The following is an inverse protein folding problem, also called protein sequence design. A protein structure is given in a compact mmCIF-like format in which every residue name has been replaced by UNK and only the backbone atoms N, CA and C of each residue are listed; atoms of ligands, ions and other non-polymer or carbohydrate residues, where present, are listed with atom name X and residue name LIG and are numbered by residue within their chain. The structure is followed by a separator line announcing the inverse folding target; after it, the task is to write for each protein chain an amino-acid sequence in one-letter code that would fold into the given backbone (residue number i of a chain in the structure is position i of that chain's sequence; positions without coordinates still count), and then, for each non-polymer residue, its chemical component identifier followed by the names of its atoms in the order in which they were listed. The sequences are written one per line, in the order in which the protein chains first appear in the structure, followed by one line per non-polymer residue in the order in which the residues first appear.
data_IF_454186474148
#
_entry.id   IF_454186474148
#
_cell.length_a   1.000
_cell.length_b   1.000
_cell.length_c   1.000
_cell.angle_alpha   90.00
_cell.angle_beta   90.00
_cell.angle_gamma   90.00
#
_symmetry.space_group_name_H-M   'P 1'
#
loop_
_entity.id
_entity.type
_entity.pdbx_description
1 polymer ?
#
# COMPACT_ATOMS: atom_id res chain seq x y z
N UNK A 1 17.27 29.47 -19.38
CA UNK A 1 16.11 30.47 -18.47
C UNK A 1 15.29 30.87 -19.44
N UNK A 2 15.93 31.54 -20.57
CA UNK A 2 14.41 32.62 -21.06
C UNK A 2 13.80 31.86 -22.18
N UNK A 3 14.58 30.61 -22.94
CA UNK A 3 14.10 29.67 -23.53
C UNK A 3 12.97 28.82 -23.05
N UNK A 4 13.06 28.43 -21.73
CA UNK A 4 12.71 27.29 -20.65
C UNK A 4 11.52 28.13 -20.29
N UNK A 5 11.44 29.54 -20.21
CA UNK A 5 10.29 30.09 -19.65
C UNK A 5 8.96 30.73 -20.87
N UNK A 6 10.05 30.55 -22.02
CA UNK A 6 9.21 31.06 -23.32
C UNK A 6 8.10 29.47 -23.61
N UNK A 7 8.87 28.45 -23.58
CA UNK A 7 8.24 27.19 -23.90
C UNK A 7 7.10 26.61 -22.87
N UNK A 8 6.92 27.01 -21.61
CA UNK A 8 6.23 26.76 -20.37
C UNK A 8 4.81 27.94 -20.49
N UNK A 9 5.43 28.84 -21.21
CA UNK A 9 4.32 29.93 -21.23
C UNK A 9 3.51 29.40 -22.53
N UNK A 10 4.15 29.04 -23.81
CA UNK A 10 3.38 28.39 -24.86
C UNK A 10 2.88 26.86 -24.32
N UNK A 11 3.04 26.17 -23.49
CA UNK A 11 2.64 24.57 -23.01
C UNK A 11 1.21 25.69 -22.67
N UNK A 12 1.55 26.05 -21.54
CA UNK A 12 0.78 26.96 -20.50
C UNK A 12 -0.61 27.51 -21.47
N UNK A 13 -0.60 28.13 -22.51
CA UNK A 13 -1.49 28.49 -23.31
C UNK A 13 -2.34 27.49 -23.91
N UNK A 14 -1.87 25.85 -24.73
CA UNK A 14 -2.62 24.85 -24.38
C UNK A 14 -3.66 24.37 -23.57
N UNK A 15 -3.68 24.53 -22.61
CA UNK A 15 -4.04 24.48 -21.01
C UNK A 15 -5.81 25.00 -21.50
N UNK A 16 -7.06 24.42 -21.41
CA UNK A 16 -8.21 24.87 -21.64
C UNK A 16 -8.92 24.72 -20.05
N UNK A 17 -8.35 23.91 -19.44
CA UNK A 17 -8.65 23.89 -17.57
C UNK A 17 -9.29 25.21 -17.26
N UNK A 18 -10.36 24.86 -16.53
CA UNK A 18 -10.90 25.88 -15.79
C UNK A 18 -10.20 26.48 -14.36
N UNK A 19 -10.39 27.94 -14.24
CA UNK A 19 -9.12 28.29 -13.65
C UNK A 19 -9.76 28.14 -12.19
N UNK A 20 -8.69 27.86 -11.08
CA UNK A 20 -8.51 27.57 -9.86
C UNK A 20 -7.89 28.01 -8.76
N UNK A 21 -8.66 28.41 -8.04
CA UNK A 21 -7.15 29.30 -7.04
C UNK A 21 -6.61 28.28 -6.04
N UNK A 22 -4.84 29.01 -6.09
CA UNK A 22 -4.01 28.50 -5.63
C UNK A 22 -4.20 28.50 -4.15
N UNK A 23 -3.44 27.64 -3.07
CA UNK A 23 -4.24 27.45 -1.85
C UNK A 23 -3.15 29.07 -1.24
N UNK A 24 -3.50 29.66 -0.27
CA UNK A 24 -2.24 30.33 0.73
C UNK A 24 -1.43 29.61 1.44
N UNK A 25 -0.38 30.55 1.69
CA UNK A 25 0.28 29.85 2.96
C UNK A 25 -0.24 29.62 4.00
N UNK A 26 0.04 28.59 4.73
CA UNK A 26 -0.48 28.09 6.37
C UNK A 26 0.80 28.42 7.35
N UNK A 27 0.28 28.34 8.33
CA UNK A 27 1.49 28.03 9.58
C UNK A 27 2.04 26.45 9.88
N UNK A 28 3.05 26.83 9.62
CA UNK A 28 3.49 24.97 9.87
C UNK A 28 4.10 24.78 11.19
N UNK A 29 4.51 23.70 12.02
CA UNK A 29 4.85 23.42 12.72
C UNK A 29 6.62 23.50 12.40
N UNK A 30 7.24 24.06 13.91
CA UNK A 30 8.83 24.26 13.79
C UNK A 30 9.41 22.80 13.12
N UNK A 31 10.33 22.73 12.02
CA UNK A 31 10.60 21.57 11.50
C UNK A 31 11.62 21.28 12.48
N UNK A 32 11.49 19.94 13.45
CA UNK A 32 12.56 19.73 13.62
C UNK A 32 13.38 19.05 12.85
N UNK A 33 14.85 19.59 13.32
CA UNK A 33 16.36 19.26 12.64
C UNK A 33 16.41 18.26 13.02
N UNK A 34 16.08 16.63 12.18
CA UNK A 34 16.19 15.45 12.43
C UNK A 34 18.06 15.56 11.38
N UNK A 35 18.75 15.12 12.37
CA UNK A 35 20.13 14.68 11.28
C UNK A 35 20.23 13.11 11.29
N UNK A 36 20.22 13.04 10.04
CA UNK A 36 19.95 11.80 9.31
C UNK A 36 21.25 11.26 8.80
N UNK A 37 21.42 10.09 10.05
CA UNK A 37 22.84 9.34 9.97
C UNK A 37 22.33 8.32 8.88
N UNK A 38 23.04 8.41 7.81
CA UNK A 38 22.79 7.51 6.58
C UNK A 38 23.53 6.19 6.80
N UNK A 39 24.75 6.56 7.99
CA UNK A 39 25.58 5.44 7.83
C UNK A 39 24.91 4.43 8.68
N UNK A 40 24.37 5.37 9.46
CA UNK A 40 23.36 3.94 10.73
C UNK A 40 22.32 2.93 10.24
N UNK A 41 21.60 3.87 9.24
CA UNK A 41 20.25 3.42 8.51
C UNK A 41 21.13 2.54 7.72
N UNK A 42 21.97 2.48 6.42
CA UNK A 42 22.45 1.60 6.10
C UNK A 42 22.89 0.19 6.78
N UNK A 43 23.91 0.76 7.82
CA UNK A 43 24.06 0.03 8.80
C UNK A 43 23.24 -1.52 9.57
N UNK A 44 22.10 -1.06 9.87
CA UNK A 44 20.69 -1.22 10.31
C UNK A 44 19.92 -2.30 9.27
N UNK A 45 19.37 -1.82 8.11
CA UNK A 45 19.85 -2.82 6.80
C UNK A 45 20.54 -3.73 7.32
N UNK A 46 21.70 -3.57 6.84
CA UNK A 46 22.99 -4.56 6.51
C UNK A 46 22.96 -5.70 7.11
N UNK A 47 22.60 -5.19 8.87
CA UNK A 47 22.95 -5.91 10.00
C UNK A 47 21.45 -7.26 10.27
N UNK A 48 20.32 -6.39 9.61
CA UNK A 48 19.40 -7.45 9.65
C UNK A 48 19.35 -8.16 7.99
N UNK A 49 19.72 -8.01 6.90
CA UNK A 49 19.86 -9.03 6.32
C UNK A 49 20.76 -10.01 6.15
N UNK A 50 21.99 -9.90 7.01
CA UNK A 50 22.85 -10.40 7.66
C UNK A 50 23.27 -11.54 8.57
N UNK A 51 21.45 -11.04 8.63
CA UNK A 51 21.46 -12.26 10.22
C UNK A 51 20.13 -13.18 9.82
N UNK A 52 19.74 -13.42 8.71
CA UNK A 52 19.04 -14.43 8.26
C UNK A 52 19.36 -15.73 8.36
N UNK A 53 18.20 -16.65 8.25
CA UNK A 53 19.00 -17.74 8.82
C UNK A 53 18.65 -18.47 7.49
N UNK A 54 19.93 -18.14 6.48
CA UNK A 54 20.36 -19.26 5.32
C UNK A 54 20.79 -20.63 5.13
N UNK A 55 20.15 -21.20 4.42
CA UNK A 55 20.53 -22.65 4.42
C UNK A 55 20.90 -22.93 2.89
N UNK A 56 21.75 -24.18 2.56
CA UNK A 56 22.21 -24.42 0.99
C UNK A 56 20.95 -24.33 -0.33
N UNK A 57 19.71 -24.47 0.38
CA UNK A 57 18.49 -24.50 -0.19
C UNK A 57 17.76 -23.29 -0.36
N UNK A 58 18.15 -22.24 0.82
CA UNK A 58 17.03 -21.19 0.94
C UNK A 58 18.15 -20.17 1.19
N UNK A 59 18.88 -19.05 0.68
CA UNK A 59 19.64 -18.38 0.85
C UNK A 59 19.38 -16.83 -0.23
N UNK A 60 19.85 -15.79 0.30
CA UNK A 60 20.01 -14.49 0.09
C UNK A 60 21.33 -14.60 -1.14
N UNK A 61 20.20 -14.52 -2.24
CA UNK A 61 21.06 -14.46 -3.82
C UNK A 61 21.64 -13.38 -4.08
N UNK A 62 20.99 -11.74 -3.94
CA UNK A 62 21.18 -10.40 -3.82
C UNK A 62 20.47 -9.63 -3.07
N UNK A 63 21.32 -8.33 -2.49
CA UNK A 63 20.02 -7.45 -1.92
C UNK A 63 21.03 -5.89 -2.40
N UNK A 64 20.23 -5.11 -2.50
CA UNK A 64 21.08 -3.44 -2.69
C UNK A 64 19.95 -2.47 -1.77
N UNK A 65 20.71 -1.85 -1.33
CA UNK A 65 20.45 -0.64 -0.35
C UNK A 65 21.00 0.99 -0.33
N UNK A 66 19.62 1.44 -0.94
CA UNK A 66 19.51 2.93 -1.33
C UNK A 66 19.43 4.02 -0.07
N UNK A 67 19.89 4.73 0.14
CA UNK A 67 19.66 5.52 2.06
C UNK A 67 20.17 6.84 1.36
N UNK A 68 19.02 8.19 0.91
CA UNK A 68 19.06 9.30 0.77
C UNK A 68 18.47 10.24 1.89
N UNK A 69 19.77 11.23 2.03
CA UNK A 69 18.99 12.40 2.84
C UNK A 69 18.22 13.43 1.74
N UNK A 70 16.90 13.40 1.80
CA UNK A 70 16.12 14.18 0.91
C UNK A 70 16.20 15.64 1.91
N UNK A 71 16.38 16.81 0.75
CA UNK A 71 16.14 18.09 1.01
C UNK A 71 15.09 18.58 0.04
N UNK A 72 13.93 18.90 0.28
CA UNK A 72 12.80 19.28 -0.41
C UNK A 72 12.85 20.76 0.31
N UNK A 73 12.35 21.45 -1.09
CA UNK A 73 11.56 23.66 -1.20
C UNK A 73 10.49 23.78 -2.13
N UNK A 74 9.81 24.21 -1.19
CA UNK A 74 9.05 24.33 -1.95
C UNK A 74 8.36 25.87 -2.15
N UNK A 75 8.60 26.47 -3.38
CA UNK A 75 8.02 27.84 -4.07
C UNK A 75 6.40 27.78 -4.17
N UNK A 76 5.71 28.82 -4.08
CA UNK A 76 4.71 28.96 -4.89
C UNK A 76 4.45 30.41 -5.05
N UNK A 77 3.85 30.86 -6.54
CA UNK A 77 3.65 32.09 -6.57
C UNK A 77 2.29 32.92 -5.32
N UNK A 78 2.41 32.19 -4.88
CA UNK A 78 0.81 32.33 -3.50
C UNK A 78 1.66 32.97 -2.34
N UNK A 79 3.23 32.63 -2.50
CA UNK A 79 3.61 33.17 -1.53
C UNK A 79 4.17 32.14 -0.74
N UNK A 80 3.66 30.54 -0.57
CA UNK A 80 4.25 29.43 -0.09
C UNK A 80 5.90 28.91 -0.18
N UNK A 81 6.54 28.97 1.12
CA UNK A 81 8.08 28.87 0.56
C UNK A 81 8.55 27.76 2.02
N UNK A 82 8.53 26.58 1.40
CA UNK A 82 8.78 25.65 2.89
C UNK A 82 10.44 24.63 2.27
N UNK A 83 10.80 24.77 3.23
CA UNK A 83 12.00 23.43 3.00
C UNK A 83 11.72 22.58 4.46
N UNK A 84 12.07 21.68 4.00
CA UNK A 84 12.05 19.91 4.74
C UNK A 84 13.29 19.10 4.37
N UNK A 85 13.21 18.27 5.46
CA UNK A 85 14.54 17.37 4.92
C UNK A 85 13.88 15.77 5.53
N UNK A 86 14.37 14.81 4.68
CA UNK A 86 13.76 13.69 5.41
C UNK A 86 14.56 12.45 4.92
N UNK A 87 14.76 11.26 5.51
CA UNK A 87 15.39 9.90 4.74
C UNK A 87 14.61 9.21 4.32
N UNK A 88 14.88 8.86 2.95
CA UNK A 88 14.43 8.31 2.36
C UNK A 88 15.41 6.57 2.09
N UNK A 89 15.11 5.70 1.89
CA UNK A 89 15.29 4.27 1.80
C UNK A 89 14.80 3.22 1.07
N UNK A 90 15.61 2.64 0.32
CA UNK A 90 15.12 1.29 -0.17
C UNK A 90 15.94 0.32 -0.37
N UNK A 91 15.41 -0.76 -0.02
CA UNK A 91 16.25 -2.35 -0.08
C UNK A 91 15.69 -2.75 -0.83
N UNK A 92 16.47 -3.56 -1.91
CA UNK A 92 15.95 -4.59 -2.49
C UNK A 92 16.68 -6.12 -2.20
N UNK A 93 15.79 -6.89 -2.34
CA UNK A 93 16.44 -8.23 -1.77
C UNK A 93 15.27 -9.32 -3.20
N UNK A 94 16.47 -10.47 -3.19
CA UNK A 94 15.98 -11.76 -4.08
C UNK A 94 16.85 -12.76 -2.87
N UNK A 95 15.60 -13.37 -2.48
CA UNK A 95 15.67 -14.61 -2.02
C UNK A 95 15.60 -15.92 -2.96
N UNK A 96 16.31 -16.63 -2.89
CA UNK A 96 16.66 -17.87 -3.80
C UNK A 96 16.27 -18.91 -3.23
N UNK A 97 15.51 -19.85 -3.33
CA UNK A 97 15.24 -21.36 -3.03
C UNK A 97 15.30 -22.42 -3.92
N UNK A 98 15.95 -23.35 -3.96
CA UNK A 98 16.72 -24.68 -4.62
C UNK A 98 16.68 -25.68 -4.27
N UNK A 99 15.86 -26.92 -4.89
CA UNK A 99 16.42 -27.98 -4.64
C UNK A 99 16.97 -28.59 -6.25
N UNK A 100 17.17 -30.13 -6.06
CA UNK A 100 17.72 -30.54 -7.43
C UNK A 100 17.31 -30.81 -8.66
N UNK A 101 16.18 -30.14 -8.52
CA UNK A 101 14.95 -29.98 -9.97
C UNK A 101 15.02 -28.56 -10.22
N UNK A 102 14.74 -27.40 -9.04
CA UNK A 102 14.06 -26.28 -9.65
C UNK A 102 14.71 -25.49 -8.82
N UNK A 103 14.84 -24.14 -9.22
CA UNK A 103 15.45 -22.64 -8.21
C UNK A 103 14.34 -21.45 -8.57
N UNK A 104 14.14 -21.27 -7.92
CA UNK A 104 13.03 -20.20 -7.67
C UNK A 104 13.42 -18.95 -7.20
N UNK A 105 12.77 -17.75 -7.38
CA UNK A 105 13.10 -16.17 -6.57
C UNK A 105 12.22 -15.49 -6.24
N UNK A 106 12.28 -15.29 -5.16
CA UNK A 106 11.47 -14.05 -4.09
C UNK A 106 12.19 -12.82 -4.64
N UNK A 107 11.91 -11.57 -5.16
CA UNK A 107 12.31 -10.59 -5.72
C UNK A 107 10.99 -9.22 -4.68
N UNK A 108 11.46 -8.66 -3.61
CA UNK A 108 10.53 -8.06 -2.86
C UNK A 108 11.65 -6.41 -2.59
N UNK A 109 10.76 -5.55 -2.87
CA UNK A 109 10.95 -4.26 -2.24
C UNK A 109 10.77 -3.59 -1.02
N UNK A 110 11.82 -2.49 -0.39
CA UNK A 110 10.95 -2.17 1.03
C UNK A 110 11.59 -0.76 1.04
N UNK A 111 9.93 -0.39 0.64
CA UNK A 111 10.55 1.43 0.71
C UNK A 111 10.35 1.75 2.16
N UNK A 112 11.00 3.18 2.64
CA UNK A 112 11.10 3.04 3.97
C UNK A 112 11.96 4.48 4.20
N UNK A 113 11.40 5.08 5.23
CA UNK A 113 12.47 6.41 5.98
C UNK A 113 14.29 6.08 6.38
N UNK A 114 13.45 5.27 7.28
CA UNK A 114 14.40 4.46 8.45
C UNK A 114 14.30 2.78 8.42
N UNK A 115 15.63 1.61 8.48
CA UNK A 115 15.14 0.77 8.85
C UNK A 115 14.56 0.25 10.25
N UNK A 116 13.41 -0.29 10.12
CA UNK A 116 12.80 -0.82 11.21
C UNK A 116 12.92 -2.15 11.25
N UNK A 117 13.63 -2.69 11.94
CA UNK A 117 15.06 -4.14 12.09
C UNK A 117 13.75 -4.90 12.94
N UNK A 118 12.81 -5.09 13.13
CA UNK A 118 11.91 -6.32 13.30
C UNK A 118 10.84 -6.34 12.46
N UNK A 119 9.89 -5.22 11.76
CA UNK A 119 9.51 -5.49 11.00
C UNK A 119 9.75 -6.22 9.57
N UNK A 120 11.13 -5.53 9.06
CA UNK A 120 11.95 -5.82 7.78
C UNK A 120 11.94 -7.32 8.35
N UNK A 121 12.61 -7.88 9.45
CA UNK A 121 13.41 -9.28 9.66
C UNK A 121 12.37 -10.08 9.52
N UNK A 122 10.97 -9.87 10.16
CA UNK A 122 9.69 -10.65 10.69
C UNK A 122 9.07 -11.35 8.93
N UNK A 123 9.37 -9.97 8.36
CA UNK A 123 9.09 -10.08 6.72
C UNK A 123 9.72 -10.91 5.73
N UNK A 124 11.38 -11.04 6.07
CA UNK A 124 12.19 -11.13 5.52
C UNK A 124 12.59 -12.84 5.89
N UNK A 125 11.97 -13.05 7.11
CA UNK A 125 12.28 -14.47 7.65
C UNK A 125 10.93 -15.46 6.85
N UNK A 126 9.51 -14.75 7.18
CA UNK A 126 8.91 -15.13 5.98
C UNK A 126 9.27 -15.64 4.90
N UNK A 127 9.76 -14.31 4.06
CA UNK A 127 10.07 -15.04 2.35
C UNK A 127 10.80 -16.21 2.60
N UNK A 128 12.05 -16.31 3.82
CA UNK A 128 12.77 -17.85 3.80
C UNK A 128 11.78 -18.87 4.24
N UNK A 129 10.45 -19.15 5.16
CA UNK A 129 9.52 -19.61 5.24
C UNK A 129 8.91 -20.35 3.78
N UNK A 130 8.73 -19.58 2.58
CA UNK A 130 7.74 -19.55 1.70
C UNK A 130 8.64 -20.46 0.89
N UNK A 131 10.43 -20.49 0.85
CA UNK A 131 11.36 -21.28 -0.43
C UNK A 131 11.01 -22.56 -0.47
N UNK A 132 10.94 -23.37 0.54
CA UNK A 132 10.25 -24.54 0.85
C UNK A 132 9.32 -25.16 0.56
N UNK A 133 8.12 -24.30 0.80
CA UNK A 133 6.49 -24.37 0.41
C UNK A 133 6.68 -24.14 -0.97
N UNK A 134 7.51 -23.12 -1.85
CA UNK A 134 7.15 -22.88 -3.21
C UNK A 134 7.89 -24.48 -3.60
N UNK A 135 8.39 -24.98 -3.75
CA UNK A 135 9.29 -25.89 -4.25
C UNK A 135 8.45 -27.16 -4.52
N UNK A 136 7.92 -27.09 -3.39
CA UNK A 136 6.78 -28.10 -3.57
C UNK A 136 5.35 -27.91 -3.46
N UNK A 137 5.28 -26.72 -4.09
CA UNK A 137 3.99 -26.12 -4.52
C UNK A 137 3.16 -26.75 -5.35
N UNK A 138 2.11 -27.97 -4.70
CA UNK A 138 0.83 -28.30 -6.17
C UNK A 138 0.39 -27.05 -6.77
N UNK A 139 -0.31 -27.58 -8.06
CA UNK A 139 -0.86 -26.79 -8.87
C UNK A 139 -2.33 -26.26 -8.27
N UNK A 140 -2.63 -24.74 -8.42
CA UNK A 140 -3.62 -24.05 -7.48
C UNK A 140 -5.09 -24.73 -8.49
N UNK A 141 -6.17 -25.28 -7.39
CA UNK A 141 -7.05 -26.22 -8.31
C UNK A 141 -7.86 -24.47 -8.90
N UNK A 142 -8.61 -25.17 -9.79
CA UNK A 142 -10.33 -24.51 -10.30
C UNK A 142 -11.10 -24.24 -9.53
N UNK A 143 -11.16 -23.71 -8.04
CA UNK A 143 -12.23 -23.19 -7.29
C UNK A 143 -13.77 -22.75 -7.68
N UNK A 144 -13.49 -21.56 -8.85
CA UNK A 144 -14.49 -20.81 -8.99
C UNK A 144 -14.38 -19.88 -8.18
N UNK A 145 -15.58 -19.75 -7.36
CA UNK A 145 -16.14 -18.59 -6.54
C UNK A 145 -15.71 -18.58 -5.24
N UNK A 146 -14.61 -18.75 -4.89
CA UNK A 146 -14.00 -18.91 -3.13
C UNK A 146 -13.73 -17.39 -2.32
N UNK A 147 -13.44 -17.79 -0.99
CA UNK A 147 -12.84 -16.96 -0.57
C UNK A 147 -11.15 -16.84 -0.62
N UNK A 148 -10.47 -15.86 -0.47
CA UNK A 148 -9.44 -14.97 -0.64
C UNK A 148 -9.00 -14.49 0.55
N UNK A 149 -7.73 -14.90 1.11
CA UNK A 149 -7.23 -13.85 2.05
C UNK A 149 -5.85 -13.70 1.27
N UNK A 150 -5.41 -12.04 1.71
CA UNK A 150 -4.81 -11.39 1.07
C UNK A 150 -3.76 -11.46 2.72
N UNK A 151 -2.69 -11.74 2.61
CA UNK A 151 -1.37 -11.96 3.92
C UNK A 151 -0.04 -10.85 3.58
N UNK A 152 0.56 -9.78 3.63
CA UNK A 152 1.41 -9.61 2.92
C UNK A 152 1.37 -7.65 2.38
N UNK A 153 2.21 -7.80 1.43
CA UNK A 153 2.34 -6.37 0.95
C UNK A 153 1.40 -5.81 0.07
N UNK A 154 0.60 -7.26 -0.90
CA UNK A 154 -0.32 -6.99 -1.88
C UNK A 154 -1.57 -6.22 -1.46
N UNK A 155 -1.79 -6.80 0.25
CA UNK A 155 -3.11 -6.62 0.60
C UNK A 155 -3.35 -4.82 0.75
N UNK A 156 -1.95 -3.92 0.70
CA UNK A 156 -1.91 -2.53 0.61
C UNK A 156 -2.95 -1.74 -0.60
N UNK A 157 -3.16 -2.64 -1.80
CA UNK A 157 -3.65 -2.31 -3.23
C UNK A 157 -4.96 -2.36 -2.74
N UNK A 158 -5.54 -3.36 -1.67
CA UNK A 158 -6.73 -3.34 -1.55
C UNK A 158 -7.37 -2.49 -1.05
N UNK A 159 -6.96 -1.82 0.00
CA UNK A 159 -6.84 0.00 1.36
C UNK A 159 -7.12 0.68 -0.43
N UNK A 160 -5.67 0.69 -0.98
CA UNK A 160 -5.65 1.75 -1.82
C UNK A 160 -6.98 2.20 -2.72
N UNK A 161 -7.74 1.15 -2.84
CA UNK A 161 -9.24 1.44 -3.53
C UNK A 161 -10.16 3.00 -2.92
N UNK A 162 -10.15 2.44 -1.27
CA UNK A 162 -11.02 2.86 -0.72
C UNK A 162 -10.79 4.16 -0.49
N UNK A 163 -8.67 4.62 -0.29
CA UNK A 163 -8.21 5.75 -0.05
C UNK A 163 -8.22 6.82 -1.49
N UNK A 164 -7.97 5.89 -2.53
CA UNK A 164 -7.98 6.60 -4.07
C UNK A 164 -9.62 6.80 -3.82
N UNK A 165 -10.50 6.17 -3.50
CA UNK A 165 -12.47 6.41 -4.14
C UNK A 165 -12.59 7.96 -3.29
N UNK A 166 -11.86 8.16 -2.23
CA UNK A 166 -11.45 9.45 -1.53
C UNK A 166 -11.23 10.69 -1.93
N UNK A 167 -10.55 10.38 -2.99
CA UNK A 167 -9.52 11.74 -3.96
C UNK A 167 -10.88 12.75 -4.51
N UNK A 168 -10.22 13.70 -4.47
CA UNK A 168 -11.01 14.67 -4.99
C UNK A 168 -11.02 15.18 -6.75
N UNK A 169 -9.68 14.32 -7.14
CA UNK A 169 -9.74 14.35 -8.82
C UNK A 169 -10.37 13.04 -8.99
N UNK A 170 -10.28 11.71 -8.24
CA UNK A 170 -11.68 10.66 -8.69
C UNK A 170 -12.84 10.98 -8.61
N UNK A 171 -13.46 11.87 -7.49
CA UNK A 171 -14.81 12.15 -7.20
C UNK A 171 -15.18 13.06 -8.59
N UNK A 172 -14.28 14.25 -8.88
CA UNK A 172 -14.61 15.16 -9.88
C UNK A 172 -14.44 14.49 -11.52
N UNK A 173 -13.97 13.71 -11.77
CA UNK A 173 -13.70 12.88 -12.67
C UNK A 173 -14.79 11.72 -12.98
N UNK A 174 -15.53 11.12 -12.00
CA UNK A 174 -17.00 10.57 -11.44
C UNK A 174 -16.08 9.09 -11.76
N UNK A 175 -15.02 8.81 -10.84
CA UNK A 175 -14.79 7.43 -11.18
C UNK A 175 -14.62 6.94 -9.44
N UNK A 176 -14.92 7.42 -8.96
CA UNK A 176 -15.55 7.27 -7.72
C UNK A 176 -16.92 7.44 -7.32
N UNK A 177 -17.81 6.98 -6.71
CA UNK A 177 -19.32 7.65 -6.83
C UNK A 177 -19.46 7.63 -4.85
N UNK A 178 -18.04 7.77 -3.92
CA UNK A 178 -18.45 8.12 -3.11
C UNK A 178 -19.11 9.15 -2.57
N UNK A 179 -19.75 9.52 -1.70
CA UNK A 179 -20.57 10.63 -1.32
C UNK A 179 -19.97 11.02 0.28
N UNK A 180 -19.89 12.16 0.93
CA UNK A 180 -19.64 12.51 2.23
C UNK A 180 -20.97 11.81 3.04
N UNK A 181 -20.89 11.20 3.91
CA UNK A 181 -22.19 11.18 5.24
C UNK A 181 -23.11 9.79 4.30
N UNK A 182 -23.27 9.32 3.09
CA UNK A 182 -22.93 8.51 2.89
C UNK A 182 -22.69 6.67 2.92
N UNK A 183 -23.10 5.24 3.23
CA UNK A 183 -22.51 4.85 3.02
C UNK A 183 -21.99 4.43 1.37
N UNK A 184 -20.49 3.62 1.31
CA UNK A 184 -19.90 3.61 0.42
C UNK A 184 -20.25 2.39 -0.74
N UNK A 185 -21.31 1.49 0.16
CA UNK A 185 -22.49 0.63 -0.41
C UNK A 185 -23.31 0.33 0.26
N UNK A 186 -24.35 -0.22 0.05
CA UNK A 186 -25.63 -1.19 0.99
C UNK A 186 -25.42 -2.47 0.74
N UNK A 187 -26.14 -3.30 1.87
CA UNK A 187 -25.65 -4.14 2.40
C UNK A 187 -24.72 -5.01 2.88
N UNK A 188 -23.57 -3.76 3.58
CA UNK A 188 -22.37 -4.63 4.17
C UNK A 188 -22.70 -5.05 5.23
N UNK A 189 -22.19 -6.07 5.05
CA UNK A 189 -22.40 -7.71 6.57
C UNK A 189 -21.02 -7.54 7.20
N UNK A 190 -20.26 -7.66 6.80
CA UNK A 190 -18.40 -7.40 6.79
C UNK A 190 -18.13 -6.40 7.71
N UNK A 191 -16.81 -6.35 7.89
CA UNK A 191 -15.81 -5.34 8.71
C UNK A 191 -16.28 -4.32 7.91
N UNK A 192 -16.37 -3.20 9.01
CA UNK A 192 -16.28 -1.91 8.35
C UNK A 192 -14.83 -1.01 8.16
N UNK A 193 -14.57 -0.79 7.28
CA UNK A 193 -13.36 0.35 6.96
C UNK A 193 -13.36 1.62 7.50
N UNK A 194 -12.60 1.85 8.80
CA UNK A 194 -12.23 2.88 8.96
C UNK A 194 -10.68 3.62 7.99
N UNK A 195 -10.54 4.42 7.68
CA UNK A 195 -9.33 5.01 7.12
C UNK A 195 -9.62 6.50 7.61
N UNK A 196 -7.89 6.66 8.23
CA UNK A 196 -7.09 8.02 8.54
C UNK A 196 -6.00 8.04 7.80
N UNK A 197 -6.14 9.19 7.30
CA UNK A 197 -4.10 9.61 6.73
C UNK A 197 -3.49 10.19 8.42
N UNK A 198 -2.06 9.74 8.33
CA UNK A 198 -1.53 10.10 9.29
C UNK A 198 -0.13 11.33 8.73
N UNK A 199 -0.22 12.20 9.86
CA UNK A 199 0.83 13.30 9.67
C UNK A 199 2.72 12.48 9.43
N UNK A 200 2.87 11.44 10.85
CA UNK A 200 3.46 10.77 11.22
C UNK A 200 3.37 9.31 11.32
N UNK A 201 4.20 7.96 10.46
CA UNK A 201 4.44 6.99 10.85
C UNK A 201 5.42 6.19 10.75
N UNK A 202 5.87 5.47 12.04
CA UNK A 202 7.32 5.24 12.34
C UNK A 202 7.94 4.31 11.05
N UNK A 203 8.45 5.31 10.49
CA UNK A 203 9.66 4.29 9.61
C UNK A 203 9.23 4.89 8.17
N UNK A 204 8.40 5.82 8.46
CA UNK A 204 7.72 5.59 6.64
C UNK A 204 8.76 6.79 6.17
N UNK A 205 9.16 6.20 4.44
CA UNK A 205 9.52 7.32 3.82
C UNK A 205 8.93 8.93 3.44
N UNK A 206 7.28 8.63 4.13
CA UNK A 206 6.08 10.02 3.63
C UNK A 206 6.16 10.40 4.82
N UNK A 207 7.25 10.54 6.07
CA UNK A 207 7.08 11.83 6.63
C UNK A 207 7.38 12.97 6.41
N UNK A 208 6.35 13.65 5.94
CA UNK A 208 6.92 14.96 5.88
C UNK A 208 6.10 16.14 6.10
N UNK A 209 6.23 17.06 6.71
CA UNK A 209 5.83 18.74 6.97
C UNK A 209 4.33 18.86 6.03
N UNK A 210 4.49 18.95 4.52
CA UNK A 210 3.85 19.30 3.54
C UNK A 210 3.52 18.71 2.57
N UNK A 211 3.00 18.37 2.06
CA UNK A 211 1.94 17.70 0.72
C UNK A 211 2.90 18.32 -0.74
N UNK A 212 3.45 17.72 -1.73
CA UNK A 212 3.73 18.30 -2.79
C UNK A 212 3.62 19.94 -3.22
N UNK A 213 2.17 20.04 -2.78
CA UNK A 213 1.51 21.74 -3.18
C UNK A 213 2.06 22.54 -2.38
N UNK A 214 2.77 22.26 -1.12
CA UNK A 214 3.03 22.78 -0.14
C UNK A 214 2.04 22.80 1.20
N UNK A 215 0.96 22.36 1.31
CA UNK A 215 0.50 22.02 2.09
C UNK A 215 0.04 21.44 3.40
N UNK A 216 -0.14 21.86 4.75
CA UNK A 216 0.33 20.98 5.69
C UNK A 216 -0.53 19.83 5.55
N UNK A 217 0.25 18.65 5.97
CA UNK A 217 -0.05 17.40 6.15
C UNK A 217 -0.66 16.86 7.43
N UNK A 218 -1.59 16.63 7.60
CA UNK A 218 -2.69 16.30 8.98
C UNK A 218 -2.90 15.17 9.56
N UNK A 219 -3.18 14.76 10.69
CA UNK A 219 -4.08 13.40 11.28
C UNK A 219 -5.69 13.81 10.51
N UNK A 220 -6.21 12.97 10.25
CA UNK A 220 -7.31 13.35 9.55
C UNK A 220 -8.42 11.86 9.11
N UNK A 221 -9.23 11.61 9.77
CA UNK A 221 -10.44 10.60 9.67
C UNK A 221 -11.03 11.20 8.48
N UNK A 222 -10.95 10.66 6.77
CA UNK A 222 -11.26 10.26 5.76
C UNK A 222 -12.69 9.46 5.48
N UNK A 223 -12.60 8.41 6.05
CA UNK A 223 -13.75 7.35 6.41
C UNK A 223 -13.86 7.05 7.60
N UNK A 224 -14.87 7.03 8.14
CA UNK A 224 -15.88 6.15 9.22
C UNK A 224 -16.84 5.29 9.52
N UNK A 225 -16.53 3.64 9.39
CA UNK A 225 -17.53 2.87 9.30
C UNK A 225 -18.27 2.81 7.85
N UNK A 226 -17.53 3.08 6.98
CA UNK A 226 -17.58 2.89 5.57
C UNK A 226 -18.12 4.20 4.85
N UNK A 227 -18.35 5.42 5.97
CA UNK A 227 -19.04 6.34 5.39
C UNK A 227 -17.82 7.52 5.37
N UNK A 228 -18.01 8.16 4.23
CA UNK A 228 -16.62 9.01 3.87
C UNK A 228 -17.30 10.22 4.97
N UNK A 229 -15.94 10.88 5.29
CA UNK A 229 -16.33 12.13 6.38
C UNK A 229 -15.27 13.33 5.72
N UNK A 230 -14.53 13.31 4.98
CA UNK A 230 -13.36 14.12 4.27
C UNK A 230 -13.53 13.78 3.33
N UNK A 231 -12.78 14.23 1.92
CA UNK A 231 -12.15 14.39 0.73
C UNK A 231 -10.40 14.69 1.22
N UNK A 232 -10.29 14.09 0.49
CA UNK A 232 -8.45 14.67 0.02
C UNK A 232 -7.88 14.91 -1.03
N UNK A 233 -6.58 15.71 -1.60
CA UNK A 233 -6.07 15.31 -2.87
C UNK A 233 -5.83 17.15 -3.09
N UNK A 234 -5.02 17.22 -3.96
CA UNK A 234 -4.71 18.70 -5.03
C UNK A 234 -5.38 19.87 -4.90
N UNK A 235 -4.61 21.01 -4.90
CA UNK A 235 -6.02 22.14 -5.16
C UNK A 235 -6.13 22.00 -6.36
N UNK A 236 -6.40 22.02 -7.31
CA UNK A 236 -7.65 22.19 -8.66
C UNK A 236 -8.47 21.64 -8.61
N UNK A 237 -8.92 19.77 -7.95
CA UNK A 237 -9.78 19.24 -7.83
C UNK A 237 -10.58 19.46 -6.57
N UNK A 238 -9.79 19.75 -5.45
CA UNK A 238 -10.90 20.49 -4.47
C UNK A 238 -11.28 21.66 -4.46
N UNK A 239 -10.69 22.67 -5.34
CA UNK A 239 -11.34 24.06 -5.52
C UNK A 239 -12.45 23.49 -6.94
N UNK A 240 -12.36 22.49 -7.38
CA UNK A 240 -13.79 22.41 -8.35
C UNK A 240 -14.93 22.59 -7.68
N UNK A 241 -14.69 21.10 -6.81
CA UNK A 241 -15.74 20.48 -5.66
C UNK A 241 -15.57 21.60 -5.06
N UNK A 242 -15.30 22.83 -4.64
CA UNK A 242 -15.70 23.58 -3.49
C UNK A 242 -15.24 23.10 -2.01
N UNK A 243 -14.20 21.87 -2.19
CA UNK A 243 -13.78 21.50 -0.64
C UNK A 243 -12.45 22.30 -0.13
N UNK A 244 -12.64 22.76 0.78
CA UNK A 244 -11.33 23.41 2.01
C UNK A 244 -10.72 22.54 2.46
N UNK A 245 -9.49 23.31 2.72
CA UNK A 245 -8.84 22.29 4.30
C UNK A 245 -8.04 20.89 4.05
N UNK A 246 -8.19 20.65 2.32
CA UNK A 246 -7.33 19.49 1.33
C UNK A 246 -6.08 19.20 1.07
N UNK A 247 -5.04 18.12 1.45
CA UNK A 247 -4.13 17.77 1.63
C UNK A 247 -3.83 16.50 0.86
N UNK A 248 -2.96 16.51 0.12
CA UNK A 248 -2.68 15.62 -0.69
C UNK A 248 -1.41 14.08 0.68
N UNK A 249 -2.31 13.30 1.57
CA UNK A 249 -2.13 12.77 2.43
C UNK A 249 -0.71 11.63 1.23
N UNK A 250 0.52 11.46 2.25
CA UNK A 250 1.41 10.67 2.59
C UNK A 250 1.32 9.24 3.36
N UNK A 251 0.91 9.49 4.57
CA UNK A 251 0.93 8.67 5.55
C UNK A 251 -0.58 8.13 5.22
N UNK A 252 -1.17 6.78 6.10
CA UNK A 252 -2.38 6.42 6.24
C UNK A 252 -2.39 5.29 7.16
N UNK A 253 -3.71 4.76 7.27
CA UNK A 253 -4.14 3.74 8.51
C UNK A 253 -5.01 3.66 8.29
N UNK A 254 -5.68 1.86 8.21
CA UNK A 254 -6.69 1.44 8.37
C UNK A 254 -7.17 0.95 9.70
N UNK A 255 -8.04 0.99 10.22
CA UNK A 255 -8.54 0.27 11.47
C UNK A 255 -8.56 -1.26 11.63
N UNK A 256 -8.23 -1.80 12.25
CA UNK A 256 -7.87 -3.34 12.84
C UNK A 256 -9.71 -3.92 12.61
N UNK A 257 -10.01 -5.11 11.74
CA UNK A 257 -11.17 -5.26 11.73
C UNK A 257 -11.90 -6.85 13.48
N UNK A 258 -12.83 -7.46 12.97
CA UNK A 258 -12.93 -8.23 14.16
C UNK A 258 -12.60 -9.71 14.38
N UNK A 259 -12.00 -9.89 13.43
CA UNK A 259 -11.37 -11.50 13.38
C UNK A 259 -10.09 -11.41 14.27
N UNK A 260 -9.67 -12.74 15.05
CA UNK A 260 -8.33 -12.94 15.10
C UNK A 260 -7.50 -13.85 13.38
N UNK A 261 -6.30 -13.95 13.66
CA UNK A 261 -5.90 -14.80 12.31
C UNK A 261 -6.73 -16.28 12.28
N UNK A 262 -6.54 -17.22 13.47
CA UNK A 262 -6.83 -18.30 12.95
C UNK A 262 -8.74 -18.22 12.48
N UNK A 263 -9.17 -17.58 12.68
CA UNK A 263 -10.38 -17.02 12.69
C UNK A 263 -10.41 -17.08 10.95
N UNK A 264 -9.66 -15.99 10.70
CA UNK A 264 -9.86 -15.29 9.17
C UNK A 264 -9.54 -16.79 8.64
N UNK A 265 -8.36 -17.13 8.20
CA UNK A 265 -7.63 -18.46 7.90
C UNK A 265 -8.50 -19.56 7.95
N UNK A 266 -9.40 -19.57 8.72
CA UNK A 266 -10.08 -20.82 9.28
C UNK A 266 -11.19 -21.29 7.56
N UNK A 267 -10.53 -22.27 6.82
CA UNK A 267 -10.55 -22.96 5.22
C UNK A 267 -12.34 -23.13 5.26
N UNK A 268 -12.63 -23.37 4.24
CA UNK A 268 -12.12 -23.91 2.93
C UNK A 268 -11.47 -21.88 2.70
N UNK A 269 -10.59 -21.37 2.27
CA UNK A 269 -9.94 -20.25 1.76
C UNK A 269 -8.86 -20.42 1.27
N UNK A 270 -8.23 -19.67 0.67
CA UNK A 270 -6.97 -19.59 -0.31
C UNK A 270 -6.25 -18.54 0.34
N UNK A 271 -5.10 -18.71 1.34
CA UNK A 271 -4.42 -17.66 1.64
C UNK A 271 -3.50 -17.03 0.55
N UNK A 272 -3.59 -16.02 -0.41
CA UNK A 272 -2.54 -15.64 -1.24
C UNK A 272 -1.13 -14.85 -0.67
N UNK A 273 -0.04 -15.03 -0.68
CA UNK A 273 0.94 -14.42 -0.16
C UNK A 273 2.30 -13.95 -0.92
N UNK A 274 1.61 -14.51 -2.02
CA UNK A 274 3.37 -13.91 -3.34
C UNK A 274 2.50 -14.10 -4.44
N UNK A 275 2.36 -12.52 -5.10
CA UNK A 275 2.34 -12.81 -6.96
C UNK A 275 3.11 -12.43 -7.33
N UNK A 276 3.12 -13.09 -8.44
CA UNK A 276 3.85 -12.40 -10.12
C UNK A 276 3.36 -11.14 -10.53
N UNK A 277 2.18 -11.27 -10.10
CA UNK A 277 1.65 -9.27 -10.99
C UNK A 277 0.22 -9.47 -9.89
N UNK A 278 -0.18 -8.34 -9.28
CA UNK A 278 -1.64 -8.06 -8.55
C UNK A 278 -1.52 -6.85 -8.71
N UNK A 279 -2.93 -6.64 -9.01
CA UNK A 279 -3.53 -4.76 -9.06
C UNK A 279 -4.77 -4.73 -8.71
N UNK A 280 -5.73 -3.59 -8.17
CA UNK A 280 -6.34 -3.03 -7.77
C UNK A 280 -6.49 -1.69 -8.96
N UNK A 281 -7.61 -2.21 -9.77
CA UNK A 281 -7.90 -0.60 -10.63
C UNK A 281 -8.81 0.56 -9.58
N UNK A 282 -8.33 0.83 -8.88
CA UNK A 282 -9.10 1.83 -8.35
C UNK A 282 -10.05 2.63 -9.09
N UNK A 283 -9.96 2.68 -9.91
CA UNK A 283 -11.09 3.81 -10.46
C UNK A 283 -12.30 2.71 -11.19
N UNK A 284 -12.25 1.19 -11.79
CA UNK A 284 -12.64 0.54 -12.00
C UNK A 284 -13.09 -0.62 -10.80
N UNK A 285 -12.32 -0.46 -9.61
CA UNK A 285 -12.61 -1.49 -9.01
C UNK A 285 -12.22 -2.75 -9.60
N UNK A 286 -11.48 -2.87 -10.48
CA UNK A 286 -11.27 -4.12 -10.65
C UNK A 286 -10.05 -4.57 -10.07
N UNK A 287 -9.91 -6.45 -9.61
CA UNK A 287 -9.06 -7.22 -9.36
C UNK A 287 -8.47 -7.96 -10.08
N UNK A 288 -7.46 -8.23 -10.09
CA UNK A 288 -6.65 -9.28 -10.66
C UNK A 288 -5.07 -9.79 -9.84
N UNK A 289 -4.75 -10.35 -9.98
CA UNK A 289 -3.48 -11.58 -9.44
C UNK A 289 -3.35 -12.57 -9.75
N UNK A 290 -2.05 -13.10 -10.30
CA UNK A 290 -1.37 -14.64 -10.87
C UNK A 290 -0.85 -14.60 -9.51
N UNK A 291 -1.07 -15.49 -9.19
CA UNK A 291 -0.77 -16.37 -7.83
C UNK A 291 0.47 -17.22 -8.28
N UNK A 292 1.63 -16.53 -7.33
CA UNK A 292 2.83 -17.24 -7.00
C UNK A 292 3.59 -18.15 -6.25
N UNK A 293 2.93 -17.92 -5.09
CA UNK A 293 2.34 -18.76 -3.55
C UNK A 293 1.00 -18.91 -3.57
N UNK A 294 0.52 -19.76 -2.74
CA UNK A 294 -0.35 -19.54 -2.44
C UNK A 294 -0.63 -20.60 -1.01
N UNK A 295 -1.38 -20.85 0.06
CA UNK A 295 -1.90 -21.59 0.56
C UNK A 295 -2.98 -21.79 0.61
N UNK A 296 -3.73 -23.48 0.49
CA UNK A 296 -4.93 -23.80 0.89
C UNK A 296 -5.42 -24.53 2.02
N UNK A 297 -6.30 -23.52 2.72
CA UNK A 297 -6.49 -24.27 3.44
C UNK A 297 -8.13 -24.82 3.75
N UNK A 298 -7.89 -25.82 3.79
CA UNK A 298 -9.36 -27.00 3.45
C UNK A 298 -10.26 -27.07 4.83
N UNK A 299 -11.38 -27.25 4.68
CA UNK A 299 -12.33 -27.35 5.60
C UNK A 299 -12.27 -28.51 6.68
N UNK A 300 -11.04 -29.53 6.53
CA UNK A 300 -10.46 -30.55 7.63
C UNK A 300 -9.27 -29.93 8.16
N UNK A 301 -8.62 -28.65 7.77
CA UNK A 301 -7.92 -27.96 8.45
C UNK A 301 -6.22 -28.70 7.80
N UNK A 302 -6.60 -29.27 7.05
CA UNK A 302 -5.49 -29.52 6.20
C UNK A 302 -4.79 -28.01 5.40
N UNK A 303 -3.77 -27.76 5.61
CA UNK A 303 -3.03 -26.37 4.93
C UNK A 303 -2.10 -27.43 3.81
N UNK A 304 -2.09 -26.42 2.56
CA UNK A 304 -1.10 -27.03 1.38
C UNK A 304 -0.81 -26.21 0.66
N UNK A 305 0.77 -25.94 0.07
CA UNK A 305 1.45 -24.74 -0.23
C UNK A 305 0.89 -24.91 -1.87
N UNK A 306 0.42 -24.13 -2.88
CA UNK A 306 -0.24 -24.10 -4.01
C UNK A 306 0.48 -23.22 -5.10
N UNK A 307 0.33 -23.34 -6.33
CA UNK A 307 1.29 -22.26 -7.11
C UNK A 307 0.62 -21.93 -8.62
N UNK A 308 0.74 -20.82 -9.65
CA UNK A 308 0.02 -20.81 -10.58
C UNK A 308 -1.42 -20.51 -10.42
N UNK A 309 -2.01 -20.34 -11.36
CA UNK A 309 -3.53 -19.69 -11.89
C UNK A 309 -3.56 -18.49 -11.43
N UNK A 310 -4.59 -17.97 -11.04
CA UNK A 310 -5.45 -16.22 -11.33
C UNK A 310 -6.18 -16.15 -10.19
N UNK A 311 -6.66 -15.57 -9.79
CA UNK A 311 -8.05 -14.70 -8.94
C UNK A 311 -8.04 -13.47 -9.57
N UNK A 312 -9.53 -12.90 -9.90
CA UNK A 312 -10.26 -12.18 -10.30
C UNK A 312 -11.22 -11.43 -9.75
N UNK A 313 -11.95 -10.43 -9.68
CA UNK A 313 -13.00 -9.64 -9.18
C UNK A 313 -12.96 -8.41 -9.17
N UNK A 314 -13.76 -7.91 -8.52
CA UNK A 314 -14.55 -6.48 -7.99
C UNK A 314 -14.90 -6.21 -6.80
N UNK A 315 -13.97 -5.18 -6.59
CA UNK A 315 -14.00 -4.24 -5.07
C UNK A 315 -15.27 -3.88 -4.69
N UNK A 316 -16.03 -3.27 -5.70
CA UNK A 316 -17.50 -3.09 -5.44
C UNK A 316 -18.61 -4.30 -5.04
N UNK A 317 -18.26 -5.15 -5.25
CA UNK A 317 -18.99 -6.37 -4.59
C UNK A 317 -18.17 -7.32 -3.29
N UNK A 318 -17.04 -7.06 -3.43
CA UNK A 318 -15.93 -7.37 -2.16
C UNK A 318 -16.33 -6.76 -0.53
N UNK A 319 -16.66 -5.38 -1.03
CA UNK A 319 -16.63 -4.57 0.25
C UNK A 319 -17.59 -4.96 0.92
N UNK A 320 -18.65 -5.64 0.49
CA UNK A 320 -19.90 -5.58 1.17
C UNK A 320 -19.77 -7.15 2.60
N UNK A 321 -18.66 -8.16 2.03
CA UNK A 321 -18.27 -8.78 3.03
C UNK A 321 -17.38 -9.26 3.13
N UNK A 322 -16.44 -8.34 3.25
CA UNK A 322 -14.84 -8.33 3.15
C UNK A 322 -14.84 -8.46 4.95
N UNK A 323 -13.77 -9.37 5.48
CA UNK A 323 -13.07 -9.33 7.11
C UNK A 323 -12.01 -9.24 7.16
N UNK A 324 -11.54 -8.69 7.82
CA UNK A 324 -9.98 -7.46 8.57
C UNK A 324 -9.89 -8.21 9.70
N UNK A 325 -8.31 -8.68 9.38
CA UNK A 325 -7.89 -9.15 11.01
C UNK A 325 -7.77 -7.64 11.73
N UNK A 326 -7.35 -7.90 13.37
CA UNK A 326 -7.29 -7.52 14.40
C UNK A 326 -6.23 -6.63 14.19
N UNK A 327 -5.48 -7.72 14.03
CA UNK A 327 -3.68 -7.41 14.22
C UNK A 327 -3.42 -6.37 12.94
N UNK A 328 -2.56 -5.60 12.61
CA UNK A 328 -2.21 -5.20 11.58
C UNK A 328 -0.36 -4.79 11.31
N UNK A 329 -0.41 -4.80 10.17
CA UNK A 329 1.24 -4.59 9.35
C UNK A 329 1.68 -2.93 9.06
N UNK A 330 2.48 -2.54 9.03
CA UNK A 330 3.21 -1.26 8.54
C UNK A 330 3.81 -2.27 7.28
N UNK A 331 3.31 -1.04 6.56
CA UNK A 331 4.07 -1.20 4.85
C UNK A 331 4.69 0.23 4.40
N UNK A 332 5.71 0.61 4.47
CA UNK A 332 5.99 1.77 4.49
C UNK A 332 5.33 3.10 4.78
N UNK A 333 3.96 3.63 4.05
CA UNK A 333 3.33 4.41 4.18
C UNK A 333 1.77 4.21 4.72
N UNK A 334 1.69 3.05 4.85
CA UNK A 334 0.52 1.98 4.99
C UNK A 334 0.35 1.43 6.60
N UNK A 335 -0.44 1.26 7.53
CA UNK A 335 -0.69 0.79 8.36
C UNK A 335 -1.79 -0.08 8.54
N UNK A 336 -2.67 -1.37 7.70
CA UNK A 336 -3.54 -1.84 7.31
C UNK A 336 -3.44 -3.02 8.28
N UNK A 337 -4.94 -3.82 8.18
CA UNK A 337 -4.48 -5.49 8.99
C UNK A 337 -4.11 -5.89 8.25
N UNK A 338 -3.52 -7.02 8.87
CA UNK A 338 -2.32 -8.21 8.58
C UNK A 338 -3.06 -9.17 7.56
N UNK A 339 -4.35 -9.22 7.68
CA UNK A 339 -5.07 -10.42 6.73
C UNK A 339 -6.15 -9.80 6.12
N UNK A 340 -6.67 -9.30 5.09
CA UNK A 340 -7.87 -9.07 4.62
C UNK A 340 -8.52 -10.44 3.49
N UNK A 341 -9.64 -11.09 4.32
CA UNK A 341 -10.75 -11.67 3.62
C UNK A 341 -11.82 -11.41 2.84
N UNK A 342 -11.44 -11.45 1.63
CA UNK A 342 -12.84 -11.39 0.28
C UNK A 342 -13.31 -12.85 -0.08
N UNK A 343 -14.65 -12.43 0.28
CA UNK A 343 -15.57 -13.64 -0.47
C UNK A 343 -16.05 -13.48 -1.75
N UNK A 344 -16.18 -14.66 -1.93
CA UNK A 344 -16.60 -14.82 -3.62
C UNK A 344 -15.73 -13.96 -4.55
N UNK A 345 -14.15 -14.30 -4.46
CA UNK A 345 -13.46 -13.77 -5.77
C UNK A 345 -13.26 -14.89 -6.47
N UNK A 346 -13.39 -15.05 -8.02
CA UNK A 346 -12.99 -15.87 -8.87
C UNK A 346 -11.21 -16.42 -8.41
N UNK A 347 -11.49 -17.99 -8.59
CA UNK A 347 -10.31 -18.28 -8.30
C UNK A 347 -10.02 -19.57 -10.41
N UNK A 348 -9.12 -19.01 -11.18
CA UNK A 348 -8.87 -20.30 -11.68
C UNK A 348 -7.76 -20.84 -11.45
N UNK A 349 -7.57 -21.90 -11.70
CA UNK A 349 -6.81 -23.07 -11.39
C UNK A 349 -5.60 -22.56 -12.68
N UNK A 350 -4.33 -23.26 -12.51
CA UNK A 350 -2.73 -23.37 -12.99
C UNK A 350 -3.75 -24.60 -13.71
N UNK A 351 -3.22 -24.53 -15.42
CA UNK A 351 -3.31 -25.95 -16.72
C UNK A 351 -2.17 -26.82 -16.56
#
# INVERSE_FOLDING_TARGET
MELTIKDLLFQASLIKDAYYELKAPAALPEAEETDVDLNRISADFMDTVKKLPETDEVFMNSYEIFVSDVKRRIVTSTGIDVTEKYPVSLLETVVNARNSEHEIEFYKLYDSGICMKNDLKTDLEKTFEYGPSRLVAGKTPSLGKADVVFSGEDAVRVYEYFKDGLDCAFIHMKYSSFKKGEPIAEGITGDKVTLKTLKNLDGSSMNMLTDPEGTPIEDRVLMEDDIPKAFHGGTKFSYYLGEKDTFIPGNYEVSGGSCGKDEILKGPVLECVFFSDFQVDTMSGDLFGEIRLAFLHEADGTVRPVTGGSISGNMKDFVRNMKMSKERSRYDNALIPTYTRLADVTVTGAE
#
